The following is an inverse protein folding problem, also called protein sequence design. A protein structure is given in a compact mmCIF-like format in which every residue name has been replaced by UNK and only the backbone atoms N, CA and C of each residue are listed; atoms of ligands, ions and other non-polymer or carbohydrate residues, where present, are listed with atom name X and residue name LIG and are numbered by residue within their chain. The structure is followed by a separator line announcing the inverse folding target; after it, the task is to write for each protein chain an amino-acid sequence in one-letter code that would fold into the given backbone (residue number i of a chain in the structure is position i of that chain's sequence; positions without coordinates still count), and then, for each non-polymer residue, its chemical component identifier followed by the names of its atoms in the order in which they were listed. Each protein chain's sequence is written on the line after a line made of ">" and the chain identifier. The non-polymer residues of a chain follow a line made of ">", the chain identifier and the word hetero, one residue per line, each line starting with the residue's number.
data_IF_277479073933
#
_entry.id   IF_277479073933
#
_cell.length_a   1.000
_cell.length_b   1.000
_cell.length_c   1.000
_cell.angle_alpha   90.00
_cell.angle_beta   90.00
_cell.angle_gamma   90.00
#
_symmetry.space_group_name_H-M   'P 1'
#
loop_
_entity.id
_entity.type
_entity.pdbx_description
1 polymer ?
#
# COMPACT_ATOMS: atom_id res chain seq x y z
N UNK A 1 5.10 -27.36 -40.06
CA UNK A 1 5.42 -26.19 -40.07
C UNK A 1 6.80 -26.25 -38.84
N UNK A 2 7.87 -25.20 -38.72
CA UNK A 2 8.94 -25.61 -37.36
C UNK A 2 8.36 -24.93 -36.21
N UNK A 3 8.63 -25.29 -35.27
CA UNK A 3 8.45 -24.42 -33.40
C UNK A 3 9.43 -22.99 -34.32
N UNK A 4 8.56 -21.82 -33.85
CA UNK A 4 9.35 -20.92 -33.91
C UNK A 4 10.49 -20.29 -32.95
N UNK A 5 11.72 -21.21 -32.19
CA UNK A 5 12.47 -21.32 -31.33
C UNK A 5 13.53 -20.07 -31.04
N UNK A 6 13.78 -19.03 -32.21
CA UNK A 6 14.01 -18.15 -32.03
C UNK A 6 13.45 -16.65 -31.75
N UNK A 7 12.41 -17.01 -31.82
CA UNK A 7 11.44 -15.35 -31.89
C UNK A 7 11.25 -15.84 -30.65
N UNK A 8 10.79 -16.75 -30.05
CA UNK A 8 10.34 -17.06 -28.27
C UNK A 8 11.16 -16.62 -27.62
N UNK A 9 12.81 -17.25 -28.04
CA UNK A 9 13.82 -16.44 -27.12
C UNK A 9 14.03 -14.99 -27.46
N UNK A 10 13.70 -14.38 -28.36
CA UNK A 10 13.94 -13.05 -28.35
C UNK A 10 12.41 -12.31 -27.28
N UNK A 11 11.29 -12.76 -27.69
CA UNK A 11 10.47 -13.02 -26.32
C UNK A 11 10.54 -12.87 -25.25
N UNK A 12 11.09 -13.71 -24.68
CA UNK A 12 11.44 -13.82 -23.38
C UNK A 12 12.44 -13.33 -23.06
N UNK A 13 13.37 -12.49 -23.51
CA UNK A 13 14.69 -11.85 -23.99
C UNK A 13 14.03 -10.13 -23.11
N UNK A 14 13.28 -9.81 -23.93
CA UNK A 14 12.48 -8.51 -24.17
C UNK A 14 11.39 -8.54 -23.29
N UNK A 15 10.67 -10.00 -22.39
CA UNK A 15 10.15 -9.95 -21.30
C UNK A 15 10.91 -10.03 -20.49
N UNK A 16 11.90 -10.55 -19.91
CA UNK A 16 12.82 -10.08 -18.90
C UNK A 16 13.05 -8.49 -18.74
N UNK A 17 13.85 -8.32 -19.58
CA UNK A 17 14.12 -6.78 -19.63
C UNK A 17 13.35 -5.74 -19.11
N UNK A 18 11.82 -6.25 -19.70
CA UNK A 18 10.57 -5.24 -19.59
C UNK A 18 10.51 -5.58 -18.11
N UNK A 19 10.43 -6.66 -17.56
CA UNK A 19 10.27 -6.59 -16.13
C UNK A 19 11.02 -6.16 -15.24
N UNK A 20 12.54 -6.52 -15.25
CA UNK A 20 13.72 -5.92 -15.00
C UNK A 20 13.43 -4.09 -14.51
N UNK A 21 13.52 -3.64 -15.89
CA UNK A 21 13.15 -1.85 -15.84
C UNK A 21 11.95 -1.90 -15.04
N UNK A 22 10.60 -2.35 -15.21
CA UNK A 22 9.69 -2.37 -14.51
C UNK A 22 9.39 -2.59 -13.20
N UNK A 23 10.63 -3.39 -12.72
CA UNK A 23 10.37 -3.66 -11.10
C UNK A 23 11.92 -2.90 -10.60
N UNK A 24 12.70 -2.03 -11.46
CA UNK A 24 14.18 -1.62 -10.49
C UNK A 24 13.29 -1.07 -9.46
N UNK A 25 12.49 -0.56 -9.01
CA UNK A 25 12.22 0.42 -7.76
C UNK A 25 12.13 -0.34 -6.86
N UNK A 26 12.14 -2.30 -6.58
CA UNK A 26 11.51 -2.68 -5.94
C UNK A 26 12.88 -3.55 -5.61
N UNK A 27 14.06 -3.73 -6.83
CA UNK A 27 15.35 -3.75 -6.36
C UNK A 27 16.19 -3.62 -5.80
N UNK A 28 15.29 -1.66 -5.84
CA UNK A 28 16.56 -0.79 -4.92
C UNK A 28 15.74 -0.71 -3.93
N UNK A 29 14.22 -0.75 -3.14
CA UNK A 29 13.91 -1.28 -1.73
C UNK A 29 13.79 -2.19 -1.51
N UNK A 30 14.61 -3.35 -1.84
CA UNK A 30 15.05 -4.78 -1.29
C UNK A 30 15.13 -5.34 -0.16
N UNK A 31 16.07 -4.00 0.73
CA UNK A 31 16.93 -4.70 1.39
C UNK A 31 16.27 -4.30 3.01
N UNK A 32 15.42 -2.58 2.35
CA UNK A 32 14.47 -2.45 3.20
C UNK A 32 13.22 -2.83 3.54
N UNK A 33 12.73 -3.51 2.35
CA UNK A 33 11.12 -4.79 2.50
C UNK A 33 11.46 -5.45 3.86
N UNK A 34 12.75 -6.38 3.15
CA UNK A 34 13.38 -7.65 4.06
C UNK A 34 13.61 -6.72 5.51
N UNK A 35 14.21 -6.14 5.63
CA UNK A 35 14.36 -5.02 7.09
C UNK A 35 12.83 -4.83 7.43
N UNK A 36 12.04 -4.03 6.93
CA UNK A 36 10.69 -4.29 7.00
C UNK A 36 9.81 -5.62 7.62
N UNK A 37 10.05 -6.71 7.08
CA UNK A 37 10.03 -7.92 6.98
C UNK A 37 9.65 -8.70 8.32
N UNK A 38 11.17 -8.67 8.68
CA UNK A 38 11.76 -9.13 9.79
C UNK A 38 13.03 -8.28 10.29
N UNK A 39 12.82 -7.35 11.24
CA UNK A 39 13.95 -6.13 12.05
C UNK A 39 14.95 -7.26 12.92
N UNK A 40 14.57 -8.18 13.00
CA UNK A 40 15.00 -9.56 14.01
C UNK A 40 16.16 -10.36 13.38
N UNK A 41 16.12 -10.71 11.93
CA UNK A 41 17.07 -11.07 11.16
C UNK A 41 17.47 -10.55 9.92
N UNK A 42 17.56 -8.72 10.63
CA UNK A 42 18.38 -7.97 9.95
C UNK A 42 19.66 -8.27 9.95
N UNK A 43 20.72 -7.76 8.98
CA UNK A 43 22.14 -7.59 9.30
C UNK A 43 22.09 -6.17 9.55
N UNK A 44 22.43 -5.57 11.05
CA UNK A 44 22.61 -4.14 11.26
C UNK A 44 24.17 -3.52 10.89
N UNK A 45 25.07 -4.48 10.36
CA UNK A 45 25.76 -3.76 9.60
C UNK A 45 25.63 -3.21 8.37
N UNK A 46 24.42 -3.45 7.58
CA UNK A 46 24.04 -3.55 6.02
C UNK A 46 22.90 -2.34 6.06
N UNK A 47 22.58 -2.29 7.66
CA UNK A 47 21.36 -1.27 7.84
C UNK A 47 22.16 0.24 7.49
N UNK A 48 20.91 1.03 7.45
CA UNK A 48 21.16 2.40 7.39
C UNK A 48 21.39 2.80 8.93
N UNK A 49 22.50 3.55 8.79
CA UNK A 49 23.29 4.24 10.06
C UNK A 49 22.36 4.86 11.17
N UNK A 50 20.70 5.53 10.66
CA UNK A 50 20.06 5.94 11.65
C UNK A 50 18.98 4.83 12.47
N UNK A 51 19.13 3.51 11.66
CA UNK A 51 18.71 2.40 12.18
C UNK A 51 19.21 1.92 13.15
N UNK A 52 20.68 1.96 13.04
CA UNK A 52 21.71 0.89 13.44
C UNK A 52 21.49 0.69 14.93
N UNK A 53 21.69 1.71 15.70
CA UNK A 53 21.14 1.61 17.22
C UNK A 53 19.83 1.27 17.55
N UNK A 54 18.86 1.67 16.78
CA UNK A 54 17.73 1.04 17.39
C UNK A 54 17.13 -0.40 16.45
N UNK A 55 18.30 -0.90 15.51
CA UNK A 55 17.93 -2.41 15.51
C UNK A 55 19.04 -3.35 16.47
N UNK A 56 20.06 -2.55 16.98
CA UNK A 56 20.85 -3.35 18.07
C UNK A 56 20.06 -3.67 19.06
N UNK A 57 19.23 -2.48 19.58
CA UNK A 57 18.44 -2.58 21.02
C UNK A 57 17.16 -3.02 20.66
N UNK A 58 16.42 -3.30 19.66
CA UNK A 58 15.09 -4.15 19.36
C UNK A 58 15.87 -5.58 19.20
N UNK A 59 16.98 -6.12 18.59
CA UNK A 59 17.41 -7.34 18.69
C UNK A 59 17.83 -7.81 19.73
N UNK A 60 18.12 -6.90 20.86
CA UNK A 60 18.75 -7.36 22.13
C UNK A 60 17.22 -7.64 23.54
N UNK A 61 16.05 -7.09 22.65
CA UNK A 61 14.78 -7.49 23.39
C UNK A 61 14.41 -8.81 22.96
N UNK A 62 14.42 -9.61 23.93
CA UNK A 62 13.75 -10.81 23.77
C UNK A 62 11.78 -10.67 23.48
N UNK A 63 11.13 -9.87 24.80
CA UNK A 63 10.18 -9.63 24.83
C UNK A 63 9.33 -8.96 23.61
N UNK A 64 10.31 -7.81 23.23
CA UNK A 64 9.84 -7.55 21.55
C UNK A 64 9.88 -8.86 20.53
N UNK A 65 10.61 -9.38 20.23
CA UNK A 65 10.29 -10.56 19.61
C UNK A 65 9.32 -11.46 20.02
N UNK A 66 8.88 -11.73 21.24
CA UNK A 66 8.06 -12.64 21.45
C UNK A 66 6.67 -11.79 20.77
N UNK A 67 6.76 -10.66 21.31
CA UNK A 67 5.44 -9.91 20.41
C UNK A 67 5.18 -9.70 19.22
N UNK A 68 6.41 -9.87 18.04
CA UNK A 68 6.62 -9.71 16.76
C UNK A 68 6.27 -11.11 16.44
N UNK A 69 6.42 -12.61 16.92
CA UNK A 69 5.77 -13.57 16.28
C UNK A 69 4.52 -13.70 16.84
N UNK A 70 3.81 -13.17 18.29
CA UNK A 70 2.55 -13.03 18.20
C UNK A 70 1.55 -12.50 17.53
N UNK A 71 1.69 -11.66 16.91
CA UNK A 71 0.92 -10.53 16.10
C UNK A 71 1.66 -10.19 14.36
N UNK A 72 0.78 -9.33 13.73
CA UNK A 72 1.20 -9.28 12.26
C UNK A 72 2.06 -8.14 12.83
N UNK A 73 3.16 -8.18 11.27
CA UNK A 73 4.16 -7.23 11.12
C UNK A 73 3.48 -5.63 11.26
N UNK A 74 2.65 -5.23 10.90
CA UNK A 74 2.19 -3.89 11.11
C UNK A 74 1.91 -3.53 12.45
N UNK A 75 1.16 -4.51 12.82
CA UNK A 75 0.08 -4.31 14.35
C UNK A 75 1.62 -4.07 15.32
N UNK A 76 2.54 -4.56 15.14
CA UNK A 76 4.19 -4.68 15.48
C UNK A 76 4.72 -3.67 15.86
N UNK A 77 4.43 -3.25 14.39
CA UNK A 77 5.06 -1.41 14.62
C UNK A 77 4.43 -0.79 14.98
N UNK A 78 3.01 -0.59 14.96
CA UNK A 78 1.90 0.39 15.94
C UNK A 78 2.23 0.28 17.03
N UNK A 79 2.81 -0.90 17.98
CA UNK A 79 3.04 -0.94 18.99
C UNK A 79 4.25 -0.83 19.81
N UNK A 80 5.50 -0.62 19.13
CA UNK A 80 6.45 -0.36 18.97
C UNK A 80 6.61 1.08 19.87
N UNK A 81 7.32 1.25 20.79
CA UNK A 81 7.81 2.25 21.69
C UNK A 81 8.11 3.55 20.65
N UNK A 82 7.45 4.53 20.65
CA UNK A 82 7.85 5.71 19.92
C UNK A 82 9.17 6.51 20.42
N UNK A 83 9.11 6.44 21.83
CA UNK A 83 10.44 7.25 22.28
C UNK A 83 11.97 6.45 22.01
N UNK A 84 11.69 5.06 21.92
CA UNK A 84 12.78 4.34 21.48
C UNK A 84 13.34 4.00 20.02
N UNK A 85 12.19 3.51 19.35
CA UNK A 85 12.47 3.37 17.99
C UNK A 85 11.26 4.32 17.13
N UNK A 86 12.08 5.45 17.30
CA UNK A 86 11.05 6.61 16.29
C UNK A 86 11.84 6.44 14.42
N UNK A 87 12.65 5.76 14.42
CA UNK A 87 12.99 5.66 12.62
C UNK A 87 12.47 4.47 12.10
N UNK A 88 12.59 3.20 13.00
CA UNK A 88 11.80 2.20 12.76
C UNK A 88 10.87 2.15 12.37
N UNK A 89 10.26 2.90 13.54
CA UNK A 89 8.60 3.25 12.98
C UNK A 89 8.27 3.78 11.57
N UNK A 90 9.05 5.20 11.56
CA UNK A 90 8.82 6.08 10.44
C UNK A 90 9.49 5.17 9.29
N UNK A 91 10.03 4.28 9.11
CA UNK A 91 10.56 3.16 8.22
C UNK A 91 9.66 2.57 7.54
N UNK A 92 8.70 1.63 8.89
CA UNK A 92 7.67 1.04 8.49
C UNK A 92 6.38 1.65 8.12
N UNK A 93 6.43 2.92 8.46
CA UNK A 93 5.44 3.78 8.03
C UNK A 93 5.00 3.84 6.58
N UNK A 94 6.78 4.33 6.30
CA UNK A 94 7.01 4.62 4.64
C UNK A 94 6.77 3.58 3.63
N UNK A 95 7.09 2.26 4.54
CA UNK A 95 6.24 0.82 3.62
C UNK A 95 5.39 0.11 3.01
N UNK A 96 4.49 0.51 4.78
CA UNK A 96 3.16 0.54 4.48
C UNK A 96 2.76 0.96 3.79
N UNK A 97 2.89 2.19 3.58
CA UNK A 97 2.43 3.37 2.68
C UNK A 97 2.55 3.22 1.26
N UNK A 98 3.78 2.61 0.57
CA UNK A 98 4.09 2.69 -0.88
C UNK A 98 2.78 1.15 -1.14
N UNK A 99 2.59 0.09 -0.15
CA UNK A 99 1.55 -0.87 -0.43
C UNK A 99 0.15 -0.17 -0.32
N UNK A 100 -0.13 0.61 0.58
CA UNK A 100 -1.23 1.11 0.67
C UNK A 100 -2.28 2.19 -0.49
N UNK A 101 -1.16 2.99 -0.71
CA UNK A 101 -1.35 3.71 -2.40
C UNK A 101 -1.65 3.04 -3.28
N UNK A 102 -0.41 2.20 -3.65
CA UNK A 102 -1.06 1.24 -4.74
C UNK A 102 -2.43 0.36 -4.59
N UNK A 103 -2.86 0.04 -3.87
CA UNK A 103 -4.27 -0.61 -2.85
C UNK A 103 -5.42 0.63 -3.52
N UNK A 104 -5.21 1.76 -2.79
CA UNK A 104 -6.15 2.92 -3.05
C UNK A 104 -6.20 2.70 -4.59
N UNK A 105 -4.85 3.41 -5.59
CA UNK A 105 -5.05 3.32 -6.74
C UNK A 105 -5.53 2.38 -7.66
N UNK A 106 -5.71 1.40 -7.32
CA UNK A 106 -6.19 0.21 -7.88
C UNK A 106 -7.66 0.20 -7.90
N UNK A 107 -7.95 0.02 -6.52
CA UNK A 107 -9.43 0.47 -5.90
C UNK A 107 -10.17 2.07 -6.51
N UNK A 108 -9.74 2.81 -6.94
CA UNK A 108 -9.91 4.05 -7.53
C UNK A 108 -10.40 3.85 -8.71
N UNK A 109 -9.36 3.03 -9.94
CA UNK A 109 -9.44 2.76 -11.33
C UNK A 109 -10.51 2.15 -11.00
N UNK A 110 -10.96 0.65 -10.49
CA UNK A 110 -11.96 -0.17 -10.38
C UNK A 110 -13.41 0.72 -10.34
N UNK A 111 -13.51 1.43 -9.35
CA UNK A 111 -14.51 2.36 -9.23
C UNK A 111 -15.02 3.12 -10.53
N UNK A 112 -13.30 3.91 -10.77
CA UNK A 112 -13.70 5.07 -11.68
C UNK A 112 -14.08 3.65 -13.06
N UNK A 113 -13.69 3.00 -13.12
CA UNK A 113 -14.21 1.82 -14.43
C UNK A 113 -15.99 1.69 -14.60
N UNK A 114 -16.30 1.25 -13.47
CA UNK A 114 -17.52 0.80 -13.30
C UNK A 114 -18.36 2.01 -13.13
N UNK A 115 -18.01 3.52 -12.66
CA UNK A 115 -18.82 4.51 -12.45
C UNK A 115 -19.03 5.51 -13.83
N UNK A 116 -18.11 4.90 -15.39
CA UNK A 116 -17.34 5.88 -16.41
C UNK A 116 -18.87 5.56 -16.94
N UNK A 117 -19.58 4.35 -17.27
CA UNK A 117 -20.69 3.89 -18.21
C UNK A 117 -22.08 4.68 -17.48
N UNK A 118 -21.86 4.99 -16.21
CA UNK A 118 -23.52 5.57 -15.15
C UNK A 118 -23.29 7.19 -15.71
N UNK A 119 -22.05 7.89 -15.45
CA UNK A 119 -21.45 9.16 -15.24
C UNK A 119 -21.77 9.79 -16.74
N UNK A 120 -21.53 9.08 -17.61
CA UNK A 120 -20.93 9.51 -19.18
C UNK A 120 -21.68 10.70 -19.96
N UNK A 121 -22.86 10.48 -19.63
CA UNK A 121 -24.83 11.46 -20.02
C UNK A 121 -24.50 12.40 -18.71
N UNK A 122 -24.06 13.03 -17.45
CA UNK A 122 -24.56 13.50 -16.98
C UNK A 122 -23.36 14.17 -15.78
N UNK A 123 -22.54 14.80 -15.34
CA UNK A 123 -22.20 15.71 -14.75
C UNK A 123 -20.68 16.54 -14.82
N UNK A 124 -20.51 17.78 -14.23
CA UNK A 124 -19.29 18.08 -14.52
C UNK A 124 -18.57 17.16 -12.62
N UNK A 125 -16.77 17.85 -13.06
CA UNK A 125 -16.21 17.12 -12.35
C UNK A 125 -16.50 17.22 -10.29
N UNK A 126 -16.85 18.01 -10.25
CA UNK A 126 -17.66 17.60 -8.70
C UNK A 126 -18.51 16.34 -8.59
N UNK A 127 -19.34 15.92 -8.70
CA UNK A 127 -20.21 14.62 -8.70
C UNK A 127 -18.76 13.35 -8.91
N UNK A 128 -18.25 13.50 -10.04
CA UNK A 128 -17.03 12.38 -10.00
C UNK A 128 -16.17 11.96 -9.23
N UNK A 129 -15.67 13.57 -8.14
CA UNK A 129 -15.25 12.99 -6.93
C UNK A 129 -15.54 12.82 -5.73
N UNK A 130 -17.14 12.97 -5.51
CA UNK A 130 -17.85 12.18 -4.35
C UNK A 130 -18.32 11.04 -4.30
N UNK A 131 -18.30 10.36 -5.95
CA UNK A 131 -19.10 9.08 -6.27
C UNK A 131 -17.09 8.24 -5.96
N UNK A 132 -15.94 8.83 -6.34
CA UNK A 132 -15.11 8.43 -5.95
C UNK A 132 -14.61 7.72 -4.21
N UNK A 133 -14.97 9.50 -3.73
CA UNK A 133 -14.38 9.53 -2.20
C UNK A 133 -15.75 8.16 -1.51
N UNK A 134 -16.70 8.39 -2.19
CA UNK A 134 -17.81 7.08 -1.40
C UNK A 134 -17.41 5.74 -2.02
N UNK A 135 -16.90 5.65 -2.78
CA UNK A 135 -16.88 4.27 -3.20
C UNK A 135 -15.07 3.63 -3.09
N UNK A 136 -14.19 4.26 -2.75
CA UNK A 136 -12.87 4.09 -2.29
C UNK A 136 -12.55 4.26 -0.38
N UNK A 137 -13.16 5.02 -0.21
CA UNK A 137 -13.09 5.06 1.56
C UNK A 137 -13.97 4.61 2.33
N UNK A 138 -13.82 4.63 3.55
CA UNK A 138 -14.72 3.42 4.40
C UNK A 138 -15.90 4.54 5.27
N UNK A 139 -15.86 5.76 4.43
CA UNK A 139 -16.75 6.88 4.42
C UNK A 139 -18.79 6.30 4.53
N UNK A 140 -19.28 6.43 5.88
CA UNK A 140 -20.55 5.65 5.70
C UNK A 140 -21.50 7.60 5.76
N UNK A 141 -22.48 7.13 4.54
CA UNK A 141 -23.18 8.52 3.93
C UNK A 141 -24.28 8.35 5.30
N UNK A 142 -24.18 9.79 5.97
CA UNK A 142 -25.13 10.24 7.05
C UNK A 142 -26.51 10.20 6.03
N UNK A 143 -27.61 9.16 6.44
CA UNK A 143 -28.15 9.10 5.98
C UNK A 143 -29.52 9.73 6.40
N UNK A 144 -29.31 9.88 7.58
CA UNK A 144 -30.75 10.42 8.69
C UNK A 144 -30.35 12.18 8.57
N UNK A 145 -28.89 12.23 8.21
CA UNK A 145 -28.91 13.72 8.31
C UNK A 145 -29.34 14.02 7.05
N UNK A 146 -29.07 13.70 6.18
CA UNK A 146 -29.95 13.64 4.55
C UNK A 146 -31.29 13.45 4.67
N UNK A 147 -31.94 12.26 4.80
CA UNK A 147 -33.03 12.21 5.17
C UNK A 147 -34.05 13.95 5.92
N UNK A 148 -33.51 14.13 6.93
CA UNK A 148 -34.11 15.19 7.77
C UNK A 148 -33.56 16.82 6.53
N UNK A 149 -32.55 17.16 5.66
CA UNK A 149 -32.40 17.72 5.22
C UNK A 149 -32.98 18.12 3.93
N UNK A 150 -34.03 17.00 3.19
CA UNK A 150 -34.60 16.46 1.90
C UNK A 150 -35.94 17.16 2.57
N UNK A 151 -36.73 18.01 1.55
CA UNK A 151 -37.76 18.23 1.36
C UNK A 151 -38.63 17.63 0.81
N UNK A 152 -39.64 16.24 1.28
CA UNK A 152 -40.27 16.01 0.73
C UNK A 152 -41.83 16.31 -0.70
N UNK A 153 -41.18 15.58 -1.34
CA UNK A 153 -41.80 16.49 -2.85
C UNK A 153 -43.01 15.47 -2.87
N UNK A 154 -44.11 15.70 -2.31
CA UNK A 154 -45.41 15.45 -2.24
C UNK A 154 -45.81 15.42 -3.88
N UNK A 155 -45.93 14.48 -5.13
CA UNK A 155 -46.40 14.61 -5.84
C UNK A 155 -48.03 14.86 -5.85
N UNK A 156 -48.41 15.68 -6.92
CA UNK A 156 -49.78 16.22 -7.15
C UNK A 156 -50.58 15.23 -7.72
#
# INVERSE_FOLDING_TARGET
>A
MSFPKERMIQLLGLLKDNFSERFKDFHDLKDEIRLFENPFAADVSSAPTDLQLELIDLQSQTSLLDKFRAMQTIAFYAVLPAETFPNLRKQALRMITIFTSTYVCEQTFSVMKRAKPILRNRLADEHFDSVLRLGVSSMQPDIQKLVSEKQLQISH
#
